data_IF_662255934823
#
_entry.id   IF_662255934823
#
_cell.length_a   1.000
_cell.length_b   1.000
_cell.length_c   1.000
_cell.angle_alpha   90.00
_cell.angle_beta   90.00
_cell.angle_gamma   90.00
#
_symmetry.space_group_name_H-M   'P 1'
#
loop_
_entity.id
_entity.type
_entity.pdbx_description
1 polymer ?
#
# COMPACT_ATOMS: atom_id res chain seq x y z
N UNK A 1 -16.94 66.29 -49.13
CA UNK A 1 -16.05 64.86 -49.50
C UNK A 1 -15.10 65.05 -48.66
N UNK A 2 -14.10 65.39 -48.11
CA UNK A 2 -12.67 65.09 -47.52
C UNK A 2 -12.92 64.27 -46.35
N UNK A 3 -14.23 64.47 -45.45
CA UNK A 3 -14.62 63.95 -43.96
C UNK A 3 -14.90 61.95 -44.17
N UNK A 4 -14.99 62.08 -45.17
CA UNK A 4 -15.64 60.73 -45.34
C UNK A 4 -14.01 59.60 -45.67
N UNK A 5 -13.50 60.33 -46.19
CA UNK A 5 -12.22 59.53 -46.92
C UNK A 5 -11.00 59.57 -45.75
N UNK A 6 -11.20 59.95 -45.00
CA UNK A 6 -10.57 60.25 -43.91
C UNK A 6 -10.89 59.03 -42.68
N UNK A 7 -12.60 58.89 -42.57
CA UNK A 7 -12.86 58.04 -41.38
C UNK A 7 -12.40 56.35 -42.17
N UNK A 8 -12.68 56.27 -43.37
CA UNK A 8 -12.05 55.04 -44.49
C UNK A 8 -10.51 54.80 -43.88
N UNK A 9 -9.92 55.78 -44.14
CA UNK A 9 -8.03 55.40 -43.99
C UNK A 9 -8.10 55.12 -42.63
N UNK A 10 -9.17 56.07 -41.80
CA UNK A 10 -8.58 55.37 -40.35
C UNK A 10 -8.99 54.24 -39.40
N UNK A 11 -9.98 54.00 -40.48
CA UNK A 11 -10.64 52.57 -40.30
C UNK A 11 -9.79 51.06 -40.85
N UNK A 12 -9.75 51.54 -41.91
CA UNK A 12 -8.21 50.52 -42.48
C UNK A 12 -7.27 50.42 -42.11
N UNK A 13 -6.44 51.50 -41.69
CA UNK A 13 -5.45 51.65 -40.67
C UNK A 13 -5.61 50.53 -39.34
N UNK A 14 -6.64 51.31 -38.82
CA UNK A 14 -6.79 50.03 -37.43
C UNK A 14 -7.24 48.76 -37.46
N UNK A 15 -7.87 48.55 -38.53
CA UNK A 15 -8.46 47.08 -38.67
C UNK A 15 -7.23 46.22 -39.28
N UNK A 16 -5.80 46.62 -40.23
CA UNK A 16 -4.62 46.39 -40.77
C UNK A 16 -3.94 45.67 -39.44
N UNK A 17 -3.94 46.79 -38.46
CA UNK A 17 -3.19 47.27 -37.12
C UNK A 17 -3.61 45.89 -35.96
N UNK A 18 -5.11 45.50 -35.56
CA UNK A 18 -5.80 45.07 -35.32
C UNK A 18 -5.53 43.54 -35.92
N UNK A 19 -5.64 43.24 -37.24
CA UNK A 19 -5.11 41.77 -38.11
C UNK A 19 -4.11 41.11 -37.91
N UNK A 20 -2.99 42.46 -37.84
CA UNK A 20 -0.90 42.31 -37.62
C UNK A 20 -1.04 41.84 -35.98
N UNK A 21 -1.58 42.14 -35.21
CA UNK A 21 -1.72 41.99 -33.70
C UNK A 21 -2.60 40.22 -33.59
N UNK A 22 -3.23 40.39 -34.27
CA UNK A 22 -4.29 38.83 -34.17
C UNK A 22 -2.94 37.86 -34.74
N UNK A 23 -2.49 38.14 -35.95
CA UNK A 23 -1.46 37.26 -36.73
C UNK A 23 -0.57 37.30 -35.59
N UNK A 24 -0.02 38.25 -35.01
CA UNK A 24 1.11 38.28 -34.03
C UNK A 24 0.70 37.18 -32.26
N UNK A 25 -0.19 37.34 -32.56
CA UNK A 25 -1.14 36.87 -30.72
C UNK A 25 -0.79 35.10 -31.76
N UNK A 26 -1.42 34.77 -32.41
CA UNK A 26 -1.80 33.08 -32.96
C UNK A 26 0.08 33.27 -33.52
N UNK A 27 0.78 33.30 -33.97
CA UNK A 27 2.15 33.05 -34.52
C UNK A 27 3.13 32.83 -33.03
N UNK A 28 2.66 33.82 -31.92
CA UNK A 28 2.88 33.20 -30.19
C UNK A 28 2.34 31.91 -30.11
N UNK A 29 1.43 31.90 -29.91
CA UNK A 29 0.75 30.67 -29.62
C UNK A 29 1.00 29.55 -30.24
N UNK A 30 0.99 29.80 -31.56
CA UNK A 30 2.14 28.12 -32.51
C UNK A 30 3.25 28.32 -31.85
N UNK A 31 4.20 29.33 -31.86
CA UNK A 31 5.53 29.44 -30.87
C UNK A 31 5.31 28.43 -29.97
N UNK A 32 4.35 29.04 -28.74
CA UNK A 32 4.44 28.91 -27.82
C UNK A 32 4.31 26.92 -27.22
N UNK A 33 3.41 26.41 -28.58
CA UNK A 33 3.09 25.05 -28.52
C UNK A 33 4.02 24.10 -29.44
N UNK A 34 5.33 24.78 -29.80
CA UNK A 34 6.95 24.35 -30.03
C UNK A 34 7.56 24.49 -29.66
N UNK A 35 7.61 25.48 -28.28
CA UNK A 35 8.44 25.19 -26.83
C UNK A 35 7.77 24.49 -26.11
N UNK A 36 7.73 22.86 -26.42
CA UNK A 36 7.54 22.27 -25.20
C UNK A 36 9.12 22.51 -24.26
N UNK A 37 9.16 22.88 -22.85
CA UNK A 37 10.13 23.12 -22.12
C UNK A 37 10.83 21.74 -21.97
N UNK A 38 11.97 21.56 -22.79
CA UNK A 38 12.83 20.29 -22.88
C UNK A 38 13.24 20.28 -21.71
N UNK A 39 12.99 18.85 -21.19
CA UNK A 39 14.44 18.81 -20.11
C UNK A 39 15.56 19.53 -20.74
N UNK A 40 16.26 20.08 -19.49
CA UNK A 40 17.41 20.38 -19.42
C UNK A 40 18.49 19.66 -19.79
N UNK A 41 19.75 19.85 -20.47
CA UNK A 41 20.32 18.93 -20.50
C UNK A 41 21.51 18.99 -19.19
N UNK A 42 21.66 17.54 -18.79
CA UNK A 42 22.39 18.11 -17.44
C UNK A 42 23.45 17.91 -18.09
N UNK A 43 25.00 18.51 -16.99
CA UNK A 43 26.15 18.69 -17.04
C UNK A 43 26.41 17.64 -16.59
N UNK A 44 28.56 17.60 -16.64
CA UNK A 44 29.21 16.46 -16.44
C UNK A 44 29.19 15.96 -14.52
N UNK A 45 28.64 17.00 -14.10
CA UNK A 45 28.84 17.15 -12.36
C UNK A 45 27.14 16.49 -11.74
N UNK A 46 26.18 16.39 -12.80
CA UNK A 46 24.92 16.06 -11.97
C UNK A 46 25.46 14.73 -11.47
N UNK A 47 24.19 14.47 -11.06
CA UNK A 47 23.91 13.09 -9.93
C UNK A 47 23.06 12.63 -9.72
N UNK A 48 22.33 11.00 -10.25
CA UNK A 48 21.34 10.49 -10.26
C UNK A 48 21.59 9.52 -9.19
N UNK A 49 20.62 9.66 -7.75
CA UNK A 49 20.54 8.82 -6.75
C UNK A 49 19.35 8.48 -6.43
N UNK A 50 19.27 7.14 -5.34
CA UNK A 50 18.34 6.54 -5.24
C UNK A 50 18.47 6.98 -3.32
N UNK A 51 17.23 7.82 -3.05
CA UNK A 51 17.08 8.18 -1.46
C UNK A 51 16.54 7.16 -0.65
N UNK A 52 16.94 6.67 -0.06
CA UNK A 52 15.71 5.21 1.16
C UNK A 52 15.74 6.06 2.43
N UNK A 53 14.48 6.32 2.99
CA UNK A 53 14.32 6.79 3.92
C UNK A 53 13.39 5.98 5.20
N UNK A 54 13.98 5.92 6.43
CA UNK A 54 13.50 5.06 7.33
C UNK A 54 11.86 4.77 7.74
N UNK A 55 11.75 3.72 8.48
CA UNK A 55 11.09 3.32 8.63
C UNK A 55 10.02 4.49 10.13
N UNK A 56 8.67 4.78 10.01
CA UNK A 56 8.18 5.93 11.13
C UNK A 56 7.04 5.18 11.78
N UNK A 57 6.25 5.85 13.32
CA UNK A 57 5.37 5.17 13.81
C UNK A 57 3.99 4.80 13.11
N UNK A 58 3.58 6.00 12.48
CA UNK A 58 2.46 6.09 11.24
C UNK A 58 2.19 4.87 10.41
N UNK A 59 1.34 4.32 10.20
CA UNK A 59 1.17 3.00 9.69
C UNK A 59 0.97 2.87 7.88
N UNK A 60 1.39 3.90 7.62
CA UNK A 60 1.83 4.60 5.80
C UNK A 60 3.04 5.15 5.78
N UNK A 61 3.61 4.78 7.01
CA UNK A 61 5.06 5.59 6.89
C UNK A 61 5.91 3.65 7.71
N UNK A 62 5.25 2.51 7.94
CA UNK A 62 5.64 1.41 8.68
C UNK A 62 6.21 0.64 7.97
N UNK A 63 7.19 1.03 6.58
CA UNK A 63 7.86 0.66 5.61
C UNK A 63 9.00 1.13 5.22
N UNK A 64 9.29 2.51 5.65
CA UNK A 64 10.08 3.39 5.02
C UNK A 64 9.44 3.69 3.56
N UNK A 65 10.28 4.95 3.12
CA UNK A 65 10.32 5.55 1.82
C UNK A 65 11.56 5.11 1.01
N UNK A 66 11.11 5.65 -0.50
CA UNK A 66 12.01 5.34 -1.82
C UNK A 66 12.25 6.53 -2.54
N UNK A 67 13.03 6.84 -3.00
CA UNK A 67 13.05 8.59 -4.01
C UNK A 67 13.91 8.29 -4.99
N UNK A 68 13.79 8.75 -6.28
CA UNK A 68 14.95 8.94 -7.12
C UNK A 68 15.32 10.30 -6.64
N UNK A 69 16.19 10.87 -6.90
CA UNK A 69 16.88 12.43 -6.62
C UNK A 69 17.82 12.85 -7.78
N UNK A 70 18.08 13.95 -8.55
CA UNK A 70 18.21 14.88 -9.57
C UNK A 70 19.18 15.56 -9.02
N UNK A 71 20.91 15.70 -8.89
CA UNK A 71 21.21 16.61 -8.75
C UNK A 71 22.22 17.61 -9.89
N UNK A 72 22.71 18.83 -10.32
CA UNK A 72 23.19 19.38 -10.87
C UNK A 72 23.42 20.74 -10.41
N UNK A 73 24.85 20.94 -9.92
CA UNK A 73 24.98 22.46 -9.07
C UNK A 73 25.31 23.28 -10.12
N UNK A 74 25.58 23.42 -11.38
CA UNK A 74 25.64 24.01 -12.34
C UNK A 74 24.71 24.69 -12.50
N UNK A 75 23.67 23.74 -12.40
CA UNK A 75 22.26 24.14 -13.25
C UNK A 75 21.23 24.26 -12.17
N UNK A 76 21.66 24.64 -10.51
CA UNK A 76 21.10 24.68 -10.17
C UNK A 76 19.84 23.78 -9.76
N UNK A 77 20.19 22.57 -10.19
CA UNK A 77 18.81 21.46 -10.28
C UNK A 77 19.28 20.79 -8.74
N UNK A 78 18.17 20.60 -7.83
CA UNK A 78 18.44 19.55 -7.07
C UNK A 78 16.90 19.50 -6.20
N UNK A 79 16.31 18.54 -7.19
CA UNK A 79 15.20 17.57 -7.65
C UNK A 79 15.10 16.16 -7.04
N UNK A 80 13.56 15.80 -6.16
CA UNK A 80 13.16 14.56 -5.62
C UNK A 80 12.16 14.14 -6.80
N UNK A 81 12.12 12.96 -6.98
CA UNK A 81 11.00 12.46 -8.21
C UNK A 81 10.50 11.34 -7.07
N UNK A 82 9.25 11.89 -6.24
CA UNK A 82 8.71 10.54 -5.15
C UNK A 82 7.20 10.13 -5.94
N UNK A 83 7.38 8.72 -6.21
CA UNK A 83 6.18 8.18 -6.35
C UNK A 83 5.63 7.47 -5.39
N UNK A 84 4.20 8.22 -5.05
CA UNK A 84 3.76 7.72 -3.61
C UNK A 84 3.08 8.55 -3.21
N UNK A 85 2.81 9.69 -3.55
CA UNK A 85 2.09 11.11 -3.22
C UNK A 85 0.76 10.45 -3.16
N UNK A 86 -0.15 11.30 -2.54
CA UNK A 86 -1.79 10.83 -3.04
C UNK A 86 -2.59 12.40 -2.43
N UNK A 87 -3.63 12.40 -2.79
CA UNK A 87 -4.50 13.81 -1.88
C UNK A 87 -6.07 12.40 -1.59
N UNK A 88 -6.19 13.59 -0.04
CA UNK A 88 -6.83 12.80 1.14
C UNK A 88 -8.39 13.74 0.70
N UNK A 89 -7.97 14.47 -0.21
CA UNK A 89 -9.38 15.37 -0.58
C UNK A 89 -10.10 14.99 -2.06
N UNK A 90 -9.66 13.83 -2.78
CA UNK A 90 -9.83 12.93 -3.60
C UNK A 90 -11.49 12.40 -3.82
N UNK A 91 -12.72 12.52 -4.25
CA UNK A 91 -13.91 11.72 -4.30
C UNK A 91 -13.98 10.53 -3.89
N UNK A 92 -14.54 9.98 -3.33
CA UNK A 92 -14.78 8.87 -2.50
C UNK A 92 -13.23 8.05 -1.86
N UNK A 93 -12.04 8.76 -1.48
CA UNK A 93 -10.78 8.55 -1.24
C UNK A 93 -10.88 6.96 -0.54
N UNK A 94 -12.29 6.94 0.30
CA UNK A 94 -11.98 5.64 1.38
C UNK A 94 -12.76 4.59 0.77
N UNK A 95 -13.78 4.60 -0.36
CA UNK A 95 -14.46 4.02 -1.35
C UNK A 95 -13.35 2.94 -1.90
N UNK A 96 -12.81 4.14 -2.51
CA UNK A 96 -11.83 3.59 -3.76
C UNK A 96 -10.41 2.65 -2.81
N UNK A 97 -10.14 3.42 -1.77
CA UNK A 97 -9.24 2.80 -0.75
C UNK A 97 -9.84 1.02 -0.72
N UNK A 98 -10.64 0.81 -0.07
CA UNK A 98 -11.46 -0.40 -0.08
C UNK A 98 -11.85 -1.26 -0.99
N UNK A 99 -12.00 -0.67 -2.25
CA UNK A 99 -11.90 -1.35 -3.58
C UNK A 99 -10.58 -1.65 -4.42
N UNK A 100 -9.47 -1.42 -3.60
CA UNK A 100 -8.03 -1.38 -3.99
C UNK A 100 -8.20 -0.41 -5.78
N UNK A 101 -8.45 0.94 -5.37
CA UNK A 101 -8.59 1.78 -6.64
C UNK A 101 -8.33 3.13 -6.18
N UNK A 102 -6.67 2.91 -5.45
CA UNK A 102 -6.17 4.15 -5.35
C UNK A 102 -5.58 4.89 -6.09
N UNK A 103 -5.47 6.43 -6.41
CA UNK A 103 -4.57 6.83 -7.71
C UNK A 103 -3.69 7.52 -6.36
N UNK A 104 -2.32 7.03 -6.85
CA UNK A 104 -1.11 7.89 -6.69
C UNK A 104 -0.20 8.59 -7.37
N UNK A 105 0.39 9.54 -7.29
CA UNK A 105 0.97 10.11 -7.69
C UNK A 105 2.30 10.57 -7.97
N UNK A 106 3.10 11.12 -9.19
CA UNK A 106 4.81 11.22 -9.04
C UNK A 106 4.85 12.66 -8.80
N UNK A 107 5.11 12.71 -7.48
CA UNK A 107 5.24 14.09 -7.18
C UNK A 107 6.88 14.61 -7.60
N UNK A 108 7.40 16.21 -7.98
CA UNK A 108 8.56 16.49 -8.27
C UNK A 108 8.58 17.78 -7.03
N UNK A 109 9.57 17.80 -5.83
CA UNK A 109 9.62 18.80 -4.89
C UNK A 109 11.52 19.06 -4.66
N UNK A 110 11.58 20.16 -4.31
CA UNK A 110 13.34 20.63 -4.30
C UNK A 110 13.74 19.74 -2.82
N UNK A 111 14.79 19.00 -2.84
CA UNK A 111 15.50 18.05 -2.20
C UNK A 111 15.42 18.58 -0.43
N UNK A 112 15.95 20.08 -0.28
CA UNK A 112 15.27 20.34 0.82
C UNK A 112 14.08 20.51 1.45
N UNK A 113 13.17 20.68 0.47
CA UNK A 113 11.60 20.30 1.31
C UNK A 113 11.09 18.85 1.81
N UNK A 114 11.76 17.72 0.67
CA UNK A 114 11.54 16.56 1.10
C UNK A 114 12.20 16.52 2.27
N UNK A 115 13.73 16.82 2.27
CA UNK A 115 14.70 16.56 3.84
C UNK A 115 13.80 16.79 5.07
N UNK A 116 13.07 17.82 4.84
CA UNK A 116 12.51 18.93 6.47
C UNK A 116 11.49 17.98 6.87
N UNK A 117 10.68 17.44 6.03
CA UNK A 117 9.68 15.97 6.17
C UNK A 117 10.65 15.30 7.41
N UNK A 118 11.31 14.81 6.99
CA UNK A 118 11.98 13.61 7.67
C UNK A 118 12.72 14.13 8.75
N UNK A 119 13.10 15.23 9.04
CA UNK A 119 14.28 15.74 10.07
C UNK A 119 12.70 16.22 10.91
N UNK A 120 11.73 16.57 10.51
CA UNK A 120 10.75 16.66 11.29
C UNK A 120 10.29 15.77 12.40
N UNK A 121 10.22 14.62 11.77
CA UNK A 121 10.12 13.17 11.77
C UNK A 121 10.84 12.14 12.84
N UNK A 122 12.46 12.76 12.92
CA UNK A 122 12.94 12.09 13.26
C UNK A 122 13.59 10.61 12.58
N UNK A 123 13.42 10.91 11.38
CA UNK A 123 13.84 9.45 10.71
C UNK A 123 15.17 9.48 9.73
N UNK A 124 16.16 8.91 9.50
CA UNK A 124 16.83 9.14 8.81
C UNK A 124 16.86 8.61 7.48
N UNK A 125 17.66 9.35 6.73
CA UNK A 125 17.93 9.56 5.10
C UNK A 125 19.09 8.70 4.46
N UNK A 126 19.09 7.87 3.50
CA UNK A 126 20.27 7.26 2.76
C UNK A 126 20.59 7.54 1.84
N UNK A 127 21.47 7.69 0.90
CA UNK A 127 21.44 8.00 -0.52
C UNK A 127 22.78 7.21 -1.27
N UNK A 128 21.71 6.65 -1.90
CA UNK A 128 23.05 5.84 -3.21
C UNK A 128 23.19 6.33 -4.23
N UNK A 129 24.15 7.19 -4.82
CA UNK A 129 24.84 7.65 -5.51
C UNK A 129 25.16 6.86 -6.64
N UNK A 130 24.08 6.76 -8.00
CA UNK A 130 24.24 5.75 -9.29
C UNK A 130 25.52 5.77 -10.30
N UNK A 131 26.34 4.84 -10.37
CA UNK A 131 27.35 4.85 -11.97
C UNK A 131 26.87 5.34 -12.77
N UNK A 132 26.11 6.10 -13.14
CA UNK A 132 25.83 6.44 -14.69
C UNK A 132 26.72 7.63 -15.40
N UNK A 133 26.73 6.72 -16.57
CA UNK A 133 27.17 7.91 -17.72
C UNK A 133 26.47 9.37 -17.99
N UNK A 134 26.85 10.18 -18.36
CA UNK A 134 26.13 11.77 -18.78
C UNK A 134 25.23 11.02 -19.78
N UNK A 135 24.83 10.60 -20.34
CA UNK A 135 23.70 10.15 -21.75
C UNK A 135 23.02 9.23 -21.26
N UNK A 136 22.96 8.34 -19.75
CA UNK A 136 22.23 7.38 -18.78
C UNK A 136 21.48 8.57 -18.03
N UNK A 137 22.57 9.70 -16.96
CA UNK A 137 21.66 10.42 -16.55
C UNK A 137 20.37 11.24 -17.26
N UNK A 138 21.05 11.92 -18.29
CA UNK A 138 20.06 12.46 -19.03
C UNK A 138 18.96 12.11 -19.08
N UNK A 139 18.76 10.55 -19.76
CA UNK A 139 17.77 9.40 -20.20
C UNK A 139 16.48 9.64 -19.21
N UNK A 140 17.59 9.18 -17.39
CA UNK A 140 16.59 9.09 -16.63
C UNK A 140 16.04 10.75 -16.43
N UNK A 141 16.36 11.77 -16.39
CA UNK A 141 15.68 12.78 -16.36
C UNK A 141 14.73 13.03 -17.19
N UNK A 142 15.00 12.72 -18.43
CA UNK A 142 14.19 12.98 -19.45
C UNK A 142 12.53 12.35 -19.13
N UNK A 143 13.17 10.45 -19.03
CA UNK A 143 11.73 10.18 -17.94
C UNK A 143 10.98 10.36 -16.93
N UNK A 144 11.77 10.83 -15.90
CA UNK A 144 11.12 11.65 -14.77
C UNK A 144 9.95 12.94 -15.25
N UNK A 145 11.06 13.54 -15.81
CA UNK A 145 10.12 14.88 -16.49
C UNK A 145 9.23 14.63 -17.37
N UNK A 146 9.14 13.23 -18.19
CA UNK A 146 8.00 12.90 -18.94
C UNK A 146 6.90 12.28 -18.10
N UNK A 147 7.35 11.63 -17.48
CA UNK A 147 6.20 10.91 -16.13
C UNK A 147 5.87 11.99 -15.47
N UNK A 148 6.36 12.98 -15.13
CA UNK A 148 5.26 14.45 -14.35
C UNK A 148 4.74 14.73 -14.70
N UNK A 149 4.58 14.64 -15.97
CA UNK A 149 3.53 15.39 -17.19
C UNK A 149 1.72 15.01 -16.45
N UNK A 150 0.92 16.29 -16.56
CA UNK A 150 -0.57 15.89 -15.49
C UNK A 150 -0.91 14.62 -15.78
N UNK A 151 -0.63 14.56 -17.37
CA UNK A 151 -1.37 12.80 -17.89
C UNK A 151 -0.85 11.54 -17.48
N UNK A 152 0.66 11.87 -17.30
CA UNK A 152 1.38 10.65 -17.02
C UNK A 152 1.58 10.44 -15.69
N UNK A 153 1.43 11.12 -14.50
CA UNK A 153 1.78 10.94 -13.16
C UNK A 153 1.11 10.00 -12.69
N UNK A 154 0.01 9.94 -12.83
CA UNK A 154 -1.35 9.42 -11.86
C UNK A 154 -1.00 8.02 -12.19
N UNK A 155 -1.17 7.13 -11.24
CA UNK A 155 -1.13 5.85 -11.59
C UNK A 155 -1.89 4.86 -10.51
N UNK A 156 -2.53 3.78 -10.67
CA UNK A 156 -2.63 2.92 -9.52
C UNK A 156 -2.20 2.00 -8.58
N UNK A 157 -1.80 2.22 -7.57
CA UNK A 157 -1.26 1.68 -6.50
C UNK A 157 -1.30 0.83 -5.83
N UNK A 158 -0.60 -0.09 -6.31
CA UNK A 158 -0.36 -1.35 -4.94
C UNK A 158 0.42 -1.19 -4.02
N UNK A 159 0.48 -2.01 -2.87
CA UNK A 159 0.91 -1.57 -1.73
C UNK A 159 2.08 -2.68 -1.82
N UNK A 160 2.03 -3.76 -2.78
CA UNK A 160 3.20 -5.14 -2.65
C UNK A 160 3.92 -4.68 -4.12
N UNK A 161 3.15 -4.39 -5.31
CA UNK A 161 3.51 -4.51 -6.80
C UNK A 161 4.22 -3.28 -7.46
N UNK A 162 3.27 -2.14 -6.81
CA UNK A 162 3.72 -0.74 -7.64
C UNK A 162 2.80 0.42 -6.52
N UNK A 163 4.15 0.84 -6.14
CA UNK A 163 4.82 1.25 -4.45
C UNK A 163 5.80 2.35 -5.04
N UNK A 164 5.79 3.17 -3.99
CA UNK A 164 7.39 4.09 -4.52
C UNK A 164 8.57 3.20 -4.50
N UNK A 165 8.93 2.16 -3.88
CA UNK A 165 10.25 0.83 -3.50
C UNK A 165 9.74 0.32 -5.02
N UNK A 166 8.96 -0.12 -5.49
CA UNK A 166 9.01 -1.41 -6.05
C UNK A 166 9.18 -0.68 -7.39
N UNK A 167 8.29 0.30 -7.78
CA UNK A 167 8.95 0.92 -8.95
C UNK A 167 10.06 1.56 -9.24
N UNK A 168 11.12 1.69 -8.51
CA UNK A 168 12.33 1.75 -7.91
C UNK A 168 13.28 0.47 -9.14
N UNK A 169 12.61 -0.66 -9.20
CA UNK A 169 13.50 -1.52 -9.54
C UNK A 169 12.87 -2.07 -11.27
N UNK A 170 11.22 -1.26 -11.23
CA UNK A 170 10.57 -0.81 -12.92
C UNK A 170 11.26 -0.63 -13.56
N UNK A 171 11.58 1.01 -12.88
CA UNK A 171 11.91 2.20 -13.41
C UNK A 171 13.82 1.78 -14.46
N UNK A 172 14.63 1.27 -13.11
CA UNK A 172 15.88 0.92 -13.63
C UNK A 172 15.67 -0.05 -14.47
N UNK A 173 14.72 -1.22 -14.67
CA UNK A 173 14.57 -2.10 -15.15
C UNK A 173 14.09 -1.99 -16.96
N UNK A 174 13.09 -0.86 -16.73
CA UNK A 174 12.46 -0.29 -18.11
C UNK A 174 13.86 0.66 -19.07
N UNK A 175 14.59 1.71 -18.25
CA UNK A 175 15.39 2.37 -18.92
C UNK A 175 16.79 1.07 -19.50
N UNK A 176 17.22 0.63 -18.56
CA UNK A 176 18.43 -0.18 -18.83
C UNK A 176 18.35 -1.61 -19.81
N UNK A 177 16.93 -1.98 -19.62
CA UNK A 177 16.90 -3.23 -20.01
C UNK A 177 17.37 -4.17 -19.32
N UNK A 178 18.12 -5.21 -20.11
CA UNK A 178 19.07 -6.62 -19.71
C UNK A 178 20.46 -5.93 -19.52
N UNK A 179 20.71 -4.68 -19.67
CA UNK A 179 21.99 -4.42 -19.36
C UNK A 179 22.03 -4.14 -18.04
N UNK A 180 20.83 -4.31 -17.10
CA UNK A 180 20.92 -4.09 -15.53
C UNK A 180 20.45 -5.79 -15.10
N UNK A 181 21.33 -6.14 -14.15
CA UNK A 181 20.83 -7.52 -13.25
C UNK A 181 20.97 -6.94 -11.70
N UNK A 182 19.79 -7.81 -11.45
CA UNK A 182 19.74 -8.18 -9.90
C UNK A 182 20.43 -8.99 -9.60
N UNK A 183 21.33 -9.08 -8.86
CA UNK A 183 21.82 -10.29 -8.05
C UNK A 183 20.75 -10.48 -7.14
N UNK A 184 20.55 -12.12 -6.41
CA UNK A 184 19.95 -12.27 -5.38
C UNK A 184 20.38 -12.67 -4.71
N UNK A 185 22.32 -13.38 -5.22
CA UNK A 185 23.10 -13.92 -4.06
C UNK A 185 22.90 -13.56 -2.88
N UNK A 186 22.78 -12.20 -2.19
CA UNK A 186 22.64 -11.78 -0.58
C UNK A 186 21.72 -12.06 0.03
N UNK A 187 20.44 -13.15 -1.05
CA UNK A 187 19.39 -13.50 -0.05
C UNK A 187 19.69 -14.69 0.54
N UNK A 188 19.86 -14.33 1.53
CA UNK A 188 19.63 -15.69 2.11
C UNK A 188 18.89 -17.17 1.74
N UNK A 189 17.10 -16.76 1.85
CA UNK A 189 16.29 -17.35 1.04
C UNK A 189 15.01 -16.58 0.61
N UNK A 190 14.30 -16.33 -0.48
CA UNK A 190 13.50 -15.93 -0.79
C UNK A 190 12.17 -15.64 -0.13
N UNK A 191 12.29 -14.67 1.09
CA UNK A 191 10.58 -14.81 1.39
C UNK A 191 9.07 -14.34 0.82
N UNK A 192 8.26 -15.01 1.68
CA UNK A 192 7.07 -14.84 0.90
C UNK A 192 6.53 -13.33 1.24
N UNK A 193 5.77 -12.41 0.89
CA UNK A 193 4.87 -10.92 0.81
C UNK A 193 4.69 -11.00 2.43
N UNK A 194 4.19 -12.12 2.43
CA UNK A 194 3.45 -11.93 4.04
C UNK A 194 4.57 -12.12 5.18
N UNK A 195 5.84 -12.82 5.10
CA UNK A 195 6.74 -12.88 6.02
C UNK A 195 7.55 -11.72 5.57
N UNK A 196 7.41 -10.97 4.60
CA UNK A 196 7.89 -9.22 4.22
C UNK A 196 7.53 -8.74 4.87
N UNK A 197 6.52 -8.26 4.65
CA UNK A 197 5.50 -7.30 5.69
C UNK A 197 5.77 -7.45 7.62
N UNK A 198 5.54 -8.66 8.06
CA UNK A 198 5.82 -9.08 9.35
C UNK A 198 7.68 -8.72 9.78
N UNK A 199 8.30 -8.45 8.83
CA UNK A 199 9.46 -7.33 9.33
C UNK A 199 9.51 -6.25 9.68
N UNK A 200 8.68 -5.68 9.66
CA UNK A 200 8.19 -4.15 9.60
C UNK A 200 7.42 -3.61 11.34
N UNK A 201 6.72 -4.73 10.93
CA UNK A 201 5.07 -4.36 11.91
C UNK A 201 5.38 -5.98 12.96
N UNK A 202 4.89 -5.31 13.97
CA UNK A 202 5.22 -6.36 15.43
C UNK A 202 3.43 -7.46 14.85
N UNK A 203 3.51 -8.60 15.16
CA UNK A 203 2.43 -9.47 14.87
C UNK A 203 1.01 -9.26 15.83
N UNK A 204 1.65 -8.75 17.12
CA UNK A 204 0.72 -8.50 17.72
C UNK A 204 0.45 -6.53 18.16
N UNK A 205 0.19 -6.36 16.90
CA UNK A 205 -0.39 -5.41 16.60
C UNK A 205 -1.89 -4.89 15.90
N UNK A 206 -2.91 -4.23 16.28
CA UNK A 206 -3.72 -4.26 15.91
C UNK A 206 -3.70 -3.84 14.10
N UNK A 207 -2.67 -2.79 13.79
CA UNK A 207 -2.72 -2.74 12.44
C UNK A 207 -1.84 -4.23 11.59
N UNK A 208 -0.72 -4.99 12.30
CA UNK A 208 -0.90 -6.28 11.82
C UNK A 208 -1.57 -7.52 11.70
N UNK A 209 -2.55 -7.56 12.65
CA UNK A 209 -3.65 -7.93 12.49
C UNK A 209 -4.64 -7.99 11.37
N UNK A 210 -4.76 -6.56 11.45
CA UNK A 210 -5.64 -6.24 10.19
C UNK A 210 -5.13 -6.48 8.87
N UNK A 211 -4.03 -6.25 9.21
CA UNK A 211 -3.38 -6.81 7.31
C UNK A 211 -3.76 -8.05 6.88
N UNK A 212 -2.75 -9.02 8.30
CA UNK A 212 -3.09 -10.01 7.66
C UNK A 212 -4.41 -11.05 7.63
N UNK A 213 -5.37 -10.30 8.38
CA UNK A 213 -6.95 -10.31 7.89
C UNK A 213 -7.62 -10.34 6.97
N UNK A 214 -6.64 -9.25 6.09
CA UNK A 214 -6.86 -8.69 4.62
C UNK A 214 -6.36 -9.73 4.02
N UNK A 215 -5.48 -9.76 4.12
CA UNK A 215 -4.60 -10.92 2.80
C UNK A 215 -4.72 -11.92 2.61
N UNK A 216 -5.33 -12.46 1.75
CA UNK A 216 -5.85 -13.72 0.92
C UNK A 216 -4.60 -14.61 0.98
N UNK A 217 -4.47 -15.96 0.63
CA UNK A 217 -3.02 -16.88 0.02
C UNK A 217 -2.27 -16.49 -0.79
N UNK A 218 -2.65 -15.86 -1.69
CA UNK A 218 -1.81 -14.84 -2.85
C UNK A 218 -0.42 -14.53 -2.14
N UNK A 219 -0.67 -14.02 -1.12
CA UNK A 219 0.50 -12.94 -0.23
C UNK A 219 1.50 -14.49 0.00
N UNK A 220 1.30 -15.62 0.15
CA UNK A 220 1.90 -16.40 0.83
C UNK A 220 2.78 -17.08 0.04
N UNK A 221 2.82 -16.66 -1.49
CA UNK A 221 3.91 -17.06 -2.16
C UNK A 221 5.11 -16.61 -2.08
N UNK A 222 6.25 -17.32 -2.79
CA UNK A 222 7.74 -16.52 -2.46
C UNK A 222 7.81 -15.42 -3.89
N UNK A 223 8.22 -13.92 -2.95
CA UNK A 223 8.50 -13.06 -3.50
C UNK A 223 9.76 -13.86 -5.09
N UNK A 224 9.85 -13.15 -5.81
CA UNK A 224 11.06 -13.08 -6.51
C UNK A 224 11.75 -12.06 -6.15
N UNK A 225 13.35 -12.13 -6.90
CA UNK A 225 14.35 -11.27 -6.19
C UNK A 225 13.93 -9.66 -6.57
N UNK A 226 13.28 -8.62 -7.27
CA UNK A 226 12.80 -8.00 -7.95
C UNK A 226 11.84 -7.38 -6.94
N UNK A 227 10.77 -8.28 -6.28
CA UNK A 227 9.68 -8.05 -5.82
C UNK A 227 10.25 -7.78 -4.51
N UNK A 228 11.44 -8.76 -3.99
CA UNK A 228 11.64 -8.14 -2.58
C UNK A 228 11.80 -6.25 -2.47
N UNK A 229 12.37 -5.89 -3.53
CA UNK A 229 12.17 -4.36 -3.57
C UNK A 229 11.07 -3.16 -3.23
N UNK A 230 9.99 -4.20 -3.35
CA UNK A 230 9.04 -3.23 -2.68
C UNK A 230 8.81 -2.53 -1.48
N UNK A 231 9.66 -3.04 -0.54
CA UNK A 231 10.21 -2.63 0.62
C UNK A 231 11.42 -1.58 0.61
N UNK A 232 11.45 -0.54 0.81
CA UNK A 232 13.05 0.53 0.85
C UNK A 232 14.26 -0.12 1.31
N UNK A 233 14.00 -1.07 2.27
CA UNK A 233 15.58 -1.36 2.76
C UNK A 233 15.86 -2.66 1.42
N UNK A 234 14.96 -3.27 1.45
CA UNK A 234 15.21 -4.41 0.60
C UNK A 234 15.78 -3.82 -1.28
N UNK A 235 15.21 -2.83 -1.54
CA UNK A 235 15.06 -2.23 -2.71
C UNK A 235 17.09 -1.07 -2.39
N UNK A 236 17.20 -0.66 -0.96
CA UNK A 236 18.66 -0.33 -1.26
C UNK A 236 19.32 -1.19 -0.94
N UNK A 237 19.38 -2.21 -0.33
CA UNK A 237 20.34 -3.42 -0.27
C UNK A 237 20.78 -4.13 -1.78
N UNK A 238 19.56 -4.47 -2.35
CA UNK A 238 19.75 -4.97 -3.55
C UNK A 238 20.49 -4.18 -4.63
N UNK A 239 20.57 -2.79 -4.67
CA UNK A 239 21.21 -2.03 -5.56
C UNK A 239 22.86 -2.09 -5.04
N UNK A 240 22.66 -2.36 -4.26
CA UNK A 240 24.57 -2.55 -3.50
C UNK A 240 24.94 -3.83 -4.49
N UNK A 241 24.10 -4.73 -4.72
CA UNK A 241 24.39 -6.18 -5.47
C UNK A 241 23.90 -5.78 -6.77
N UNK A 242 23.38 -4.42 -7.79
CA UNK A 242 22.96 -4.51 -8.68
C UNK A 242 24.08 -3.73 -9.36
N UNK A 243 23.75 -4.62 -10.85
CA UNK A 243 25.01 -4.15 -11.97
C UNK A 243 24.75 -3.73 -13.48
N UNK A 244 25.36 -2.50 -13.86
CA UNK A 244 24.62 -2.06 -15.08
C UNK A 244 26.28 -2.39 -16.05
N UNK A 245 25.55 -3.20 -17.46
CA UNK A 245 27.11 -3.43 -18.19
C UNK A 245 27.87 -4.29 -17.37
N UNK A 246 27.35 -5.27 -16.83
CA UNK A 246 28.91 -5.90 -15.74
C UNK A 246 29.49 -4.84 -15.11
N UNK A 247 29.52 -3.77 -14.46
CA UNK A 247 29.53 -2.89 -13.28
C UNK A 247 28.75 -2.92 -11.96
N UNK A 248 29.39 -2.37 -10.71
CA UNK A 248 28.66 -2.19 -9.80
C UNK A 248 27.39 -0.95 -10.08
N UNK A 249 26.39 -0.94 -9.70
CA UNK A 249 25.33 0.43 -9.96
C UNK A 249 25.83 1.21 -9.16
N UNK A 250 26.21 1.32 -8.39
CA UNK A 250 26.08 1.84 -6.93
C UNK A 250 27.53 2.41 -6.54
N UNK A 251 27.88 3.71 -7.01
CA UNK A 251 29.20 4.33 -6.94
C UNK A 251 29.47 4.75 -5.57
N UNK A 252 28.34 5.68 -4.64
CA UNK A 252 28.96 5.70 -3.24
C UNK A 252 27.34 5.96 -2.71
N UNK A 253 27.66 5.38 -1.43
CA UNK A 253 26.60 5.49 -0.25
C UNK A 253 26.72 6.59 0.65
N UNK A 254 25.89 7.16 1.16
CA UNK A 254 25.98 8.61 2.24
C UNK A 254 24.71 8.58 3.08
N UNK A 255 25.00 8.34 4.02
CA UNK A 255 23.68 9.20 5.49
C UNK A 255 23.61 10.52 5.19
N UNK A 256 22.74 10.89 5.13
CA UNK A 256 22.09 12.61 4.96
C UNK A 256 21.98 12.87 6.32
N UNK A 257 20.60 12.11 6.70
CA UNK A 257 20.37 12.16 7.88
C UNK A 257 20.30 11.14 8.84
N UNK A 258 21.08 11.14 10.21
CA UNK A 258 21.54 9.92 10.78
C UNK A 258 20.82 10.21 12.23
N UNK A 259 19.75 8.88 12.44
CA UNK A 259 18.67 9.14 13.41
C UNK A 259 18.79 7.44 13.52
N UNK A 260 18.27 6.93 14.44
CA UNK A 260 17.93 5.80 15.36
C UNK A 260 16.87 5.27 14.54
N UNK A 261 16.55 4.20 14.23
CA UNK A 261 15.18 3.05 14.04
C UNK A 261 14.15 3.70 14.89
N UNK A 262 13.06 4.12 14.52
CA UNK A 262 12.30 4.04 15.69
C UNK A 262 11.78 2.33 15.80
N UNK A 263 11.61 2.42 17.32
CA UNK A 263 11.35 1.26 18.10
C UNK A 263 10.16 1.41 18.17
N UNK A 264 8.90 0.51 17.97
CA UNK A 264 7.88 0.64 18.32
C UNK A 264 7.54 -0.26 19.75
N UNK A 265 7.44 0.42 20.51
CA UNK A 265 7.01 -0.35 22.16
C UNK A 265 5.76 -0.76 22.04
N UNK A 266 5.56 -1.92 22.20
CA UNK A 266 3.74 -2.16 22.24
C UNK A 266 3.73 -2.18 23.41
N UNK A 267 2.76 -1.60 24.14
CA UNK A 267 1.99 -2.15 25.60
C UNK A 267 0.69 -3.07 25.44
N UNK A 268 1.16 -4.00 26.39
CA UNK A 268 0.23 -5.21 25.86
C UNK A 268 -1.29 -5.45 25.90
N UNK A 269 -1.70 -4.46 27.15
CA UNK A 269 -3.53 -4.17 26.99
C UNK A 269 -3.57 -3.72 26.08
N UNK A 270 -3.21 -2.60 24.77
CA UNK A 270 -3.69 -1.95 23.67
C UNK A 270 -3.12 -3.15 22.43
N UNK A 271 -2.80 -4.56 22.61
CA UNK A 271 -2.57 -4.93 21.51
C UNK A 271 -4.09 -5.94 21.44
N UNK A 272 -4.32 -6.83 20.07
CA UNK A 272 -5.68 -7.57 19.55
C UNK A 272 -5.07 -8.39 20.63
N UNK A 273 -4.17 -9.01 20.67
CA UNK A 273 -4.13 -10.65 21.65
C UNK A 273 -4.32 -10.41 23.45
N UNK A 274 -4.29 -9.44 23.88
CA UNK A 274 -4.85 -9.17 25.40
C UNK A 274 -6.57 -8.94 24.86
N UNK A 275 -7.12 -8.13 24.35
CA UNK A 275 -8.77 -8.10 24.00
C UNK A 275 -9.52 -9.56 23.24
N UNK A 276 -8.71 -10.45 22.60
CA UNK A 276 -9.24 -11.31 22.48
C UNK A 276 -9.20 -12.73 23.40
N UNK A 277 -8.40 -12.33 24.23
CA UNK A 277 -7.91 -13.17 25.59
C UNK A 277 -9.15 -12.97 26.65
N UNK A 278 -9.31 -11.44 26.73
CA UNK A 278 -10.25 -10.71 27.12
C UNK A 278 -11.88 -11.27 27.13
N UNK A 279 -11.64 -11.43 25.89
CA UNK A 279 -13.27 -12.02 25.10
C UNK A 279 -13.16 -13.29 24.97
N UNK A 280 -12.45 -14.11 24.92
CA UNK A 280 -12.16 -15.72 25.76
C UNK A 280 -12.30 -16.25 26.93
N UNK A 281 -12.11 -15.44 27.99
CA UNK A 281 -12.35 -15.44 29.36
C UNK A 281 -13.78 -14.96 29.43
N UNK A 282 -14.09 -13.99 29.17
CA UNK A 282 -15.34 -13.42 29.31
C UNK A 282 -16.89 -14.53 28.78
N UNK A 283 -16.18 -14.98 27.55
CA UNK A 283 -17.19 -15.76 26.71
C UNK A 283 -17.45 -17.36 27.54
N UNK A 284 -15.95 -17.29 28.05
CA UNK A 284 -16.18 -18.72 28.46
C UNK A 284 -16.68 -18.79 30.37
N UNK A 285 -16.20 -17.56 31.12
CA UNK A 285 -17.32 -17.69 32.42
C UNK A 285 -18.74 -17.46 32.10
N UNK A 286 -19.25 -16.71 31.05
CA UNK A 286 -20.81 -16.76 30.61
C UNK A 286 -21.57 -18.22 30.35
N UNK A 287 -20.60 -18.78 29.61
CA UNK A 287 -20.96 -20.17 28.89
C UNK A 287 -20.87 -20.85 29.44
N UNK A 288 -19.92 -20.94 30.58
CA UNK A 288 -20.51 -22.19 32.26
C UNK A 288 -21.47 -21.56 32.96
N UNK A 289 -21.84 -20.42 33.11
CA UNK A 289 -23.19 -20.10 33.72
C UNK A 289 -24.10 -20.98 33.09
N UNK A 290 -24.54 -20.34 31.94
CA UNK A 290 -25.69 -20.87 30.44
C UNK A 290 -25.49 -22.43 31.06
N UNK A 291 -24.10 -23.10 31.23
CA UNK A 291 -24.10 -24.54 31.19
C UNK A 291 -24.62 -24.93 32.56
N UNK A 292 -24.63 -24.58 33.45
CA UNK A 292 -24.74 -24.61 34.82
C UNK A 292 -26.21 -24.33 35.20
N UNK A 293 -26.63 -23.25 34.67
CA UNK A 293 -28.34 -23.05 34.89
C UNK A 293 -28.94 -23.62 33.72
N UNK A 294 -28.45 -24.25 32.84
CA UNK A 294 -29.53 -24.66 31.64
C UNK A 294 -29.72 -23.53 31.34
N UNK A 295 -29.60 -22.14 31.03
CA UNK A 295 -30.02 -21.14 30.46
C UNK A 295 -29.02 -20.63 29.06
N UNK A 296 -29.84 -20.01 28.34
CA UNK A 296 -29.31 -19.73 27.47
C UNK A 296 -28.82 -17.75 27.36
N UNK A 297 -28.00 -17.31 27.34
CA UNK A 297 -27.47 -15.80 26.66
C UNK A 297 -27.32 -15.44 25.34
N UNK A 298 -28.60 -15.31 25.19
CA UNK A 298 -28.80 -14.63 23.18
C UNK A 298 -28.37 -14.29 22.91
N UNK A 299 -27.86 -12.94 23.74
CA UNK A 299 -26.88 -11.69 23.65
C UNK A 299 -25.78 -11.80 22.80
N UNK A 300 -25.18 -13.22 23.44
CA UNK A 300 -23.92 -13.50 23.21
C UNK A 300 -23.35 -13.98 22.04
N UNK A 301 -24.82 -15.13 21.92
CA UNK A 301 -24.77 -15.73 20.65
C UNK A 301 -24.98 -14.65 19.50
N UNK A 302 -25.71 -13.86 19.85
CA UNK A 302 -26.11 -12.59 18.53
C UNK A 302 -24.77 -11.96 18.32
N UNK A 303 -24.14 -11.58 19.55
CA UNK A 303 -22.98 -10.65 18.85
C UNK A 303 -21.77 -11.57 18.29
N UNK A 304 -21.39 -12.50 19.09
CA UNK A 304 -20.89 -13.18 18.22
C UNK A 304 -20.76 -13.83 16.78
N UNK A 305 -22.02 -14.07 16.41
CA UNK A 305 -22.38 -14.52 15.19
C UNK A 305 -22.36 -13.29 14.60
N UNK A 306 -22.78 -12.00 14.88
CA UNK A 306 -22.94 -11.06 13.76
C UNK A 306 -22.10 -10.42 13.81
N UNK A 307 -21.01 -10.60 14.32
CA UNK A 307 -19.51 -9.29 14.80
C UNK A 307 -18.61 -10.25 13.55
N UNK A 308 -18.78 -11.87 13.41
CA UNK A 308 -18.04 -12.35 12.86
C UNK A 308 -18.89 -12.95 11.14
N UNK A 309 -20.31 -12.56 11.33
CA UNK A 309 -20.44 -12.37 9.94
C UNK A 309 -20.44 -11.11 9.34
N UNK A 310 -20.41 -9.97 10.06
CA UNK A 310 -19.90 -8.78 9.16
C UNK A 310 -18.24 -8.90 8.95
N UNK A 311 -17.31 -9.24 9.44
CA UNK A 311 -16.38 -9.39 9.26
C UNK A 311 -16.15 -10.42 7.70
N UNK A 312 -16.71 -11.38 8.31
CA UNK A 312 -17.26 -12.59 7.27
C UNK A 312 -17.39 -11.92 5.60
N UNK A 313 -18.75 -10.91 5.65
CA UNK A 313 -18.84 -10.14 4.55
C UNK A 313 -18.41 -9.21 4.14
N UNK A 314 -17.47 -8.54 4.97
CA UNK A 314 -16.53 -7.37 4.51
C UNK A 314 -14.60 -8.18 4.33
N UNK A 315 -14.95 -9.17 4.10
CA UNK A 315 -13.16 -10.39 3.68
C UNK A 315 -14.45 -10.75 2.25
N UNK A 316 -15.40 -11.43 2.26
CA UNK A 316 -16.02 -11.68 1.09
C UNK A 316 -16.00 -10.73 -0.06
N UNK A 317 -16.37 -9.47 0.25
CA UNK A 317 -16.07 -8.14 -0.50
C UNK A 317 -14.89 -7.70 -1.03
N UNK A 318 -13.95 -8.22 -0.34
CA UNK A 318 -12.73 -7.76 -0.46
C UNK A 318 -12.12 -8.75 -1.70
N UNK A 319 -12.62 -9.93 -1.60
CA UNK A 319 -12.31 -11.05 -2.58
C UNK A 319 -12.85 -11.07 -3.80
N UNK A 320 -14.19 -10.42 -4.09
CA UNK A 320 -14.59 -10.66 -5.23
C UNK A 320 -15.37 -9.28 -5.78
N UNK A 321 -14.86 -7.95 -4.62
CA UNK A 321 -15.58 -6.97 -5.10
C UNK A 321 -14.37 -5.67 -5.78
N UNK A 322 -13.27 -6.02 -5.03
CA UNK A 322 -11.65 -5.43 -4.61
C UNK A 322 -11.10 -5.84 -5.43
N UNK A 323 -10.29 -4.74 -6.11
CA UNK A 323 -9.11 -4.73 -7.09
C UNK A 323 -7.86 -5.29 -6.29
N UNK A 324 -7.58 -5.03 -5.01
CA UNK A 324 -6.84 -5.56 -4.49
C UNK A 324 -5.99 -6.98 -4.90
N UNK A 325 -4.69 -6.93 -5.57
CA UNK A 325 -4.19 -8.65 -5.51
C UNK A 325 -3.56 -8.86 -4.55
N UNK A 326 -3.86 -8.62 -3.31
CA UNK A 326 -3.36 -8.96 -1.74
C UNK A 326 -4.43 -10.13 -1.47
N UNK A 327 -5.69 -9.02 -1.45
CA UNK A 327 -6.55 -10.11 -0.89
C UNK A 327 -7.53 -11.56 -1.24
N UNK A 328 -7.70 -11.60 -2.49
CA UNK A 328 -8.21 -12.90 -3.10
C UNK A 328 -7.87 -14.24 -2.31
N UNK A 329 -8.79 -15.22 -2.69
CA UNK A 329 -8.76 -16.13 -1.89
C UNK A 329 -8.69 -16.51 -0.30
N UNK A 330 -9.14 -15.00 0.37
CA UNK A 330 -8.99 -15.54 2.04
C UNK A 330 -9.64 -16.31 2.87
N UNK A 331 -8.97 -17.09 3.41
CA UNK A 331 -9.48 -18.39 3.58
C UNK A 331 -9.99 -18.11 5.18
N UNK A 332 -9.82 -16.53 5.73
CA UNK A 332 -10.68 -16.13 7.20
C UNK A 332 -12.43 -16.10 6.46
N UNK A 333 -12.38 -16.32 5.51
CA UNK A 333 -13.71 -16.35 5.34
C UNK A 333 -14.63 -17.65 6.37
N UNK A 334 -13.73 -18.57 6.21
CA UNK A 334 -14.28 -20.14 6.53
C UNK A 334 -14.56 -19.73 8.22
N UNK A 335 -13.85 -19.19 9.23
CA UNK A 335 -14.65 -18.94 10.31
C UNK A 335 -15.59 -17.63 10.57
N UNK A 336 -14.84 -16.69 9.89
CA UNK A 336 -15.44 -15.66 9.85
C UNK A 336 -16.77 -15.75 9.01
N UNK A 337 -17.72 -16.77 8.86
CA UNK A 337 -18.59 -17.11 7.38
C UNK A 337 -19.69 -15.96 7.38
N UNK A 338 -19.74 -15.46 6.61
CA UNK A 338 -20.67 -14.07 5.98
C UNK A 338 -22.10 -14.41 6.32
N UNK A 339 -22.97 -16.05 6.05
CA UNK A 339 -23.97 -16.19 6.71
C UNK A 339 -24.41 -15.99 7.97
N UNK A 340 -23.32 -15.66 9.35
CA UNK A 340 -23.53 -15.38 10.45
C UNK A 340 -24.03 -14.28 10.64
N UNK A 341 -24.28 -13.75 9.92
CA UNK A 341 -24.49 -12.32 9.84
C UNK A 341 -26.39 -12.35 10.45
N UNK A 342 -26.64 -13.18 9.08
CA UNK A 342 -27.89 -13.70 8.97
C UNK A 342 -28.56 -14.71 9.93
N UNK A 343 -27.36 -15.79 10.64
CA UNK A 343 -28.17 -16.73 11.21
C UNK A 343 -27.92 -15.96 12.68
N UNK A 344 -27.54 -15.09 12.93
CA UNK A 344 -27.64 -14.05 14.22
C UNK A 344 -28.55 -13.90 14.64
N UNK A 345 -29.46 -13.03 13.29
CA UNK A 345 -30.95 -12.52 13.72
C UNK A 345 -31.99 -14.21 13.82
N UNK A 346 -31.39 -14.77 12.84
CA UNK A 346 -32.71 -16.24 13.18
C UNK A 346 -32.25 -16.75 14.06
N UNK A 347 -31.32 -17.25 15.00
CA UNK A 347 -31.21 -17.71 16.24
C UNK A 347 -31.66 -16.87 17.37
N UNK A 348 -31.47 -15.28 17.56
CA UNK A 348 -31.43 -14.71 18.70
C UNK A 348 -33.54 -14.11 18.97
N UNK A 349 -34.34 -14.20 17.97
CA UNK A 349 -35.60 -14.26 17.93
C UNK A 349 -36.58 -15.53 18.41
N UNK A 350 -35.79 -16.69 18.53
CA UNK A 350 -36.27 -17.89 18.90
C UNK A 350 -36.15 -18.64 20.11
N UNK A 351 -37.11 -19.14 20.89
CA UNK A 351 -37.60 -19.03 22.50
C UNK A 351 -36.47 -20.57 22.22
N UNK A 352 -36.83 -21.39 21.92
CA UNK A 352 -35.85 -22.71 21.32
C UNK A 352 -35.06 -22.93 20.25
N UNK A 353 -34.13 -23.06 20.19
CA UNK A 353 -32.95 -23.55 19.13
C UNK A 353 -33.88 -24.56 18.13
N UNK A 354 -33.74 -24.00 17.15
CA UNK A 354 -34.22 -24.33 15.27
C UNK A 354 -33.18 -25.48 15.45
N UNK A 355 -34.01 -26.75 14.96
CA UNK A 355 -33.37 -28.04 14.50
C UNK A 355 -32.49 -27.94 13.31
N UNK A 356 -32.53 -26.84 12.28
CA UNK A 356 -31.40 -26.34 11.75
C UNK A 356 -29.96 -25.99 12.26
N UNK A 357 -29.92 -25.44 13.36
CA UNK A 357 -28.88 -24.58 14.05
C UNK A 357 -27.65 -25.86 14.62
N UNK A 358 -28.06 -26.80 15.50
CA UNK A 358 -27.12 -27.30 15.55
C UNK A 358 -26.43 -28.03 14.09
N UNK A 359 -26.47 -28.52 13.27
CA UNK A 359 -26.22 -28.52 11.64
C UNK A 359 -25.32 -27.37 11.34
N UNK A 360 -25.84 -26.15 11.01
CA UNK A 360 -25.32 -25.07 10.88
C UNK A 360 -23.60 -25.02 11.69
N UNK A 361 -23.84 -25.04 13.32
CA UNK A 361 -22.91 -24.99 14.30
C UNK A 361 -21.75 -26.05 13.80
N UNK A 362 -22.51 -27.38 13.55
CA UNK A 362 -20.77 -28.00 13.32
C UNK A 362 -20.14 -28.16 12.15
N UNK A 363 -21.08 -27.16 10.78
CA UNK A 363 -20.59 -27.04 9.80
C UNK A 363 -19.37 -26.22 10.08
N UNK A 364 -20.07 -24.46 10.89
CA UNK A 364 -18.78 -23.86 10.83
C UNK A 364 -17.40 -24.01 11.86
N UNK A 365 -17.43 -24.95 12.58
CA UNK A 365 -16.81 -25.37 13.29
C UNK A 365 -15.95 -26.71 12.55
N UNK A 366 -16.50 -27.61 11.60
CA UNK A 366 -15.60 -27.95 10.32
C UNK A 366 -14.88 -27.45 9.65
N UNK A 367 -15.82 -25.66 9.28
CA UNK A 367 -14.87 -24.37 8.25
C UNK A 367 -13.65 -24.10 9.37
N UNK A 368 -13.37 -23.98 10.74
CA UNK A 368 -12.61 -23.64 11.49
C UNK A 368 -11.82 -24.65 11.19
N UNK A 369 -12.37 -26.19 11.57
CA UNK A 369 -10.93 -27.18 11.61
C UNK A 369 -10.24 -27.24 9.83
N UNK A 370 -11.12 -26.63 8.73
CA UNK A 370 -9.93 -26.62 7.81
C UNK A 370 -9.14 -25.55 7.81
N UNK A 371 -9.53 -24.13 8.36
CA UNK A 371 -8.59 -23.11 8.35
C UNK A 371 -7.27 -23.49 9.23
N UNK A 372 -7.83 -24.03 10.21
CA UNK A 372 -6.66 -25.09 11.05
C UNK A 372 -5.34 -25.62 9.87
N UNK A 373 -6.13 -26.79 9.07
CA UNK A 373 -5.49 -27.39 7.84
C UNK A 373 -4.73 -26.83 7.20
N UNK A 374 -5.55 -25.41 6.38
CA UNK A 374 -4.94 -24.65 5.31
C UNK A 374 -3.45 -23.98 5.79
N UNK A 375 -3.52 -23.46 7.16
CA UNK A 375 -2.42 -23.11 7.98
C UNK A 375 -1.35 -23.87 8.12
N UNK A 376 -1.43 -25.13 8.43
CA UNK A 376 -0.64 -26.21 8.71
C UNK A 376 -0.07 -26.62 7.36
N UNK A 377 -0.75 -26.48 6.60
CA UNK A 377 0.14 -26.74 4.84
C UNK A 377 0.20 -25.52 4.39
N UNK A 378 0.13 -24.63 4.58
CA UNK A 378 1.36 -23.47 4.99
C UNK A 378 0.36 -22.70 3.19
N UNK A 379 -1.11 -23.22 2.81
CA UNK A 379 -1.85 -22.41 1.79
C UNK A 379 -1.82 -21.40 1.87
N UNK A 380 -2.21 -20.99 3.22
CA UNK A 380 -2.49 -19.72 3.94
C UNK A 380 -2.26 -19.56 5.25
N UNK A 381 -1.34 -18.69 5.36
CA UNK A 381 -0.92 -18.24 6.82
C UNK A 381 -1.71 -17.10 7.78
N UNK A 382 -2.05 -17.72 8.61
CA UNK A 382 -2.98 -17.02 9.69
C UNK A 382 -2.31 -15.96 10.26
N UNK A 383 -2.97 -14.91 10.92
CA UNK A 383 -2.46 -14.47 12.48
C UNK A 383 -2.41 -15.32 13.43
N UNK A 384 -1.44 -15.28 13.92
CA UNK A 384 -1.21 -15.88 15.33
C UNK A 384 -2.67 -15.62 16.63
N UNK A 385 -2.15 -14.11 16.29
CA UNK A 385 -3.28 -13.36 17.13
C UNK A 385 -5.20 -13.61 17.12
N UNK A 386 -5.14 -14.38 15.84
CA UNK A 386 -6.47 -15.22 15.84
C UNK A 386 -6.92 -16.54 16.67
N UNK A 387 -6.62 -17.07 17.45
CA UNK A 387 -6.43 -18.45 17.94
C UNK A 387 -7.36 -18.51 19.49
N UNK A 388 -7.36 -16.79 19.95
CA UNK A 388 -8.31 -17.04 21.04
C UNK A 388 -9.43 -16.93 20.56
N UNK A 389 -9.91 -16.11 19.47
CA UNK A 389 -10.81 -15.66 19.06
C UNK A 389 -11.46 -16.72 18.29
N UNK A 390 -10.84 -17.99 17.75
CA UNK A 390 -11.37 -18.98 17.14
C UNK A 390 -11.54 -20.27 18.59
N UNK A 391 -11.56 -19.76 19.99
CA UNK A 391 -11.74 -20.69 20.73
C UNK A 391 -12.81 -19.93 21.26
N UNK A 392 -13.06 -18.58 21.11
CA UNK A 392 -13.97 -17.94 21.69
C UNK A 392 -15.60 -18.81 20.76
N UNK A 393 -14.98 -18.65 19.59
CA UNK A 393 -15.93 -19.35 19.05
C UNK A 393 -16.79 -20.47 19.14
N UNK A 394 -15.78 -21.31 19.17
CA UNK A 394 -15.47 -22.77 18.84
C UNK A 394 -16.73 -23.31 20.33
N UNK A 395 -16.02 -22.52 21.81
CA UNK A 395 -16.61 -22.94 23.23
C UNK A 395 -18.00 -22.23 22.98
N UNK A 396 -18.60 -21.49 22.43
CA UNK A 396 -19.70 -21.35 22.31
C UNK A 396 -20.32 -21.67 21.46
N UNK A 397 -20.31 -21.67 20.15
CA UNK A 397 -21.09 -22.71 19.18
C UNK A 397 -20.78 -24.41 19.79
N UNK A 398 -20.16 -24.78 20.61
CA UNK A 398 -20.44 -26.29 21.10
C UNK A 398 -20.99 -26.51 22.04
N UNK A 399 -21.51 -25.79 23.02
CA UNK A 399 -22.45 -24.69 24.40
C UNK A 399 -23.80 -24.89 23.10
N UNK A 400 -24.20 -23.94 22.29
CA UNK A 400 -25.44 -23.94 21.71
C UNK A 400 -25.39 -24.88 21.50
N UNK A 401 -25.01 -25.87 20.30
CA UNK A 401 -25.01 -27.43 20.26
C UNK A 401 -25.79 -27.98 21.51
N UNK A 402 -24.63 -28.16 22.35
CA UNK A 402 -25.46 -28.76 23.81
C UNK A 402 -26.66 -28.59 24.38
N UNK A 403 -27.00 -27.45 24.38
CA UNK A 403 -28.11 -26.68 24.68
C UNK A 403 -29.29 -27.12 23.96
N UNK A 404 -29.23 -27.32 22.60
CA UNK A 404 -30.47 -27.81 21.54
C UNK A 404 -30.85 -29.10 21.95
N UNK A 405 -30.00 -29.66 22.91
CA UNK A 405 -30.44 -31.42 23.34
C UNK A 405 -31.26 -31.37 24.30
N UNK A 406 -31.13 -30.16 25.40
CA UNK A 406 -31.57 -30.09 26.94
C UNK A 406 -33.20 -29.18 26.56
#
# INVERSE_FOLDING_TARGET
>A
MVGRVVFILIFVLTTEQMRRRLHLLFFCFIIGKFLFAQAPQLTENAQVSLLTCAAGDELYYAFGHSAFRVQDPALGIDVVYNYGTFDFDQPNFYLNFTKGRMIYSLSRRSFEAFLYEYELEKRWVKEQILDLNLQQRNQLLAFFEENYLPENRDYLYDPLLNNCSSITGDVLKEQFGDAIVFDGSYLDKQYTFRQLVRQFMAVNTWSMFGIDLAFGSPVDRKATVQEHMFLPYYAMEQLRHTSLNGKPLVKRERTILDYSEHLQQGFFPLSPLFWFLMLMAFTAIITYFDHKHKTRSRWLDFSLLFISGLAGTFLFLLWVAADHTSTPYNFNILWAFPTNAIVAFALVFQDNIPQWAPKYLWAALGAMGIVLLLWILKVQIFSPVVIPLLLTLAIRYLYIIRYSKL
#
